data_IF_764838451391
#
_entry.id   IF_764838451391
#
_cell.length_a   1.000
_cell.length_b   1.000
_cell.length_c   1.000
_cell.angle_alpha   90.00
_cell.angle_beta   90.00
_cell.angle_gamma   90.00
#
_symmetry.space_group_name_H-M   'P 1'
#
loop_
_entity.id
_entity.type
_entity.pdbx_description
1 polymer ?
#
# COMPACT_ATOMS: atom_id res chain seq x y z
N UNK A 1 38.40 -34.11 -11.16
CA UNK A 1 38.60 -33.17 -11.29
C UNK A 1 37.17 -31.94 -11.51
N UNK A 2 36.52 -31.59 -9.83
CA UNK A 2 35.41 -30.46 -9.86
C UNK A 2 34.32 -31.12 -10.80
N UNK A 3 33.68 -32.41 -10.20
CA UNK A 3 32.41 -31.93 -9.61
C UNK A 3 32.05 -31.89 -8.68
N UNK A 4 31.54 -30.87 -8.29
CA UNK A 4 30.77 -30.03 -7.06
C UNK A 4 30.41 -28.31 -7.09
N UNK A 5 29.48 -28.74 -6.36
CA UNK A 5 28.56 -27.33 -6.33
C UNK A 5 28.21 -26.24 -7.19
N UNK A 6 26.47 -26.84 -7.90
CA UNK A 6 25.37 -26.25 -8.36
C UNK A 6 24.39 -26.34 -8.11
N UNK A 7 24.30 -26.22 -6.72
CA UNK A 7 23.28 -25.91 -5.66
C UNK A 7 23.06 -24.98 -4.76
N UNK A 8 24.02 -23.59 -4.87
CA UNK A 8 24.26 -22.62 -4.07
C UNK A 8 23.52 -21.30 -4.84
N UNK A 9 23.40 -21.14 -5.92
CA UNK A 9 23.40 -20.18 -6.76
C UNK A 9 22.01 -19.37 -6.84
N UNK A 10 21.11 -19.78 -6.83
CA UNK A 10 19.79 -18.97 -6.37
C UNK A 10 19.72 -17.74 -5.74
N UNK A 11 21.14 -17.93 -5.21
CA UNK A 11 21.45 -16.39 -3.92
C UNK A 11 22.39 -15.38 -4.18
N UNK A 12 23.35 -15.85 -5.02
CA UNK A 12 24.26 -14.57 -6.02
C UNK A 12 23.83 -14.11 -6.87
N UNK A 13 22.75 -14.51 -7.42
CA UNK A 13 22.08 -13.56 -8.54
C UNK A 13 21.61 -12.56 -8.72
N UNK A 14 21.21 -11.66 -7.51
CA UNK A 14 20.71 -10.73 -7.08
C UNK A 14 21.91 -10.02 -6.99
N UNK A 15 23.07 -9.85 -6.76
CA UNK A 15 24.11 -9.12 -6.71
C UNK A 15 24.70 -8.14 -8.48
N UNK A 16 24.30 -8.95 -9.12
CA UNK A 16 24.82 -7.85 -10.24
C UNK A 16 23.25 -7.52 -11.04
N UNK A 17 22.09 -7.50 -10.61
CA UNK A 17 20.75 -7.13 -10.98
C UNK A 17 20.56 -5.78 -11.11
N UNK A 18 20.92 -4.71 -11.84
CA UNK A 18 20.45 -2.79 -11.79
C UNK A 18 19.20 -3.28 -11.96
N UNK A 19 17.72 -4.03 -12.34
CA UNK A 19 16.77 -4.07 -12.61
C UNK A 19 15.96 -5.34 -12.51
N UNK A 20 14.89 -5.14 -12.16
CA UNK A 20 13.98 -6.32 -12.19
C UNK A 20 12.36 -5.96 -12.74
N UNK A 21 11.97 -6.78 -13.61
CA UNK A 21 10.90 -7.00 -14.31
C UNK A 21 9.78 -7.65 -13.45
N UNK A 22 8.74 -7.47 -12.98
CA UNK A 22 7.80 -7.94 -12.46
C UNK A 22 6.62 -8.67 -13.56
N UNK A 23 6.01 -9.82 -14.21
CA UNK A 23 4.91 -9.77 -15.10
C UNK A 23 4.07 -10.53 -14.26
N UNK A 24 2.74 -9.84 -14.43
CA UNK A 24 1.64 -10.45 -13.27
C UNK A 24 0.73 -9.13 -12.81
N UNK A 25 -0.10 -9.13 -12.10
CA UNK A 25 -0.80 -8.44 -11.12
C UNK A 25 0.08 -7.79 -9.92
N UNK A 26 -0.93 -7.16 -8.99
CA UNK A 26 -0.14 -6.53 -8.02
C UNK A 26 0.02 -7.50 -6.98
N UNK A 27 0.02 -8.84 -6.82
CA UNK A 27 0.05 -10.28 -5.93
C UNK A 27 1.82 -10.44 -6.03
N UNK A 28 2.07 -10.64 -7.80
CA UNK A 28 3.36 -11.01 -8.16
C UNK A 28 4.52 -10.09 -7.87
N UNK A 29 3.87 -8.50 -7.93
CA UNK A 29 4.43 -7.24 -7.30
C UNK A 29 4.54 -7.35 -5.86
N UNK A 30 3.66 -7.71 -5.48
CA UNK A 30 4.34 -7.56 -3.81
C UNK A 30 5.14 -9.10 -3.26
N UNK A 31 5.05 -9.99 -4.02
CA UNK A 31 6.20 -11.37 -3.64
C UNK A 31 7.48 -10.53 -4.10
N UNK A 32 7.61 -9.89 -5.43
CA UNK A 32 9.00 -9.49 -5.48
C UNK A 32 9.63 -8.41 -4.86
N UNK A 33 8.74 -7.43 -4.33
CA UNK A 33 9.11 -6.67 -3.69
C UNK A 33 9.43 -6.85 -2.36
N UNK A 34 8.88 -7.82 -1.67
CA UNK A 34 9.11 -8.58 -0.37
C UNK A 34 10.11 -9.28 -0.12
N UNK A 35 10.29 -9.89 -1.27
CA UNK A 35 12.05 -10.73 -1.88
C UNK A 35 13.10 -9.68 -1.07
N UNK A 36 12.79 -8.58 -2.53
CA UNK A 36 13.82 -7.72 -2.97
C UNK A 36 14.42 -7.11 -1.46
N UNK A 37 13.36 -6.41 -0.49
CA UNK A 37 13.59 -5.77 0.70
C UNK A 37 13.85 -6.59 1.98
N UNK A 38 13.47 -7.46 1.57
CA UNK A 38 13.81 -8.58 2.97
C UNK A 38 15.55 -8.86 2.72
N UNK A 39 16.43 -9.09 1.35
CA UNK A 39 17.36 -9.00 0.82
C UNK A 39 18.29 -8.42 1.16
N UNK A 40 18.00 -7.20 1.03
CA UNK A 40 18.27 -5.82 1.21
C UNK A 40 18.76 -5.44 2.97
N UNK A 41 17.71 -5.56 3.50
CA UNK A 41 17.72 -5.61 5.17
C UNK A 41 18.48 -6.67 5.63
N UNK A 42 18.58 -7.91 4.94
CA UNK A 42 19.83 -9.20 5.50
C UNK A 42 20.94 -8.64 5.34
N UNK A 43 21.61 -8.44 4.15
CA UNK A 43 22.68 -7.89 3.75
C UNK A 43 23.12 -6.93 4.23
N UNK A 44 22.24 -5.89 4.51
CA UNK A 44 22.70 -4.55 5.98
C UNK A 44 22.32 -5.21 7.14
N UNK A 45 22.39 -6.37 7.65
CA UNK A 45 22.84 -6.47 8.96
C UNK A 45 21.17 -6.23 9.96
N UNK A 46 20.39 -5.43 9.40
CA UNK A 46 18.92 -5.51 10.50
C UNK A 46 18.31 -6.39 10.61
N UNK A 47 17.66 -6.23 11.84
CA UNK A 47 17.36 -7.30 12.29
C UNK A 47 15.49 -6.82 12.23
N UNK A 48 15.28 -7.62 11.10
CA UNK A 48 13.48 -7.71 10.34
C UNK A 48 12.60 -7.88 11.60
N UNK A 49 12.88 -8.26 12.56
CA UNK A 49 11.56 -8.33 14.08
C UNK A 49 11.45 -7.53 14.71
N UNK A 50 12.67 -6.18 14.57
CA UNK A 50 12.00 -5.18 15.48
C UNK A 50 11.50 -4.38 14.39
N UNK A 51 9.99 -3.47 15.07
CA UNK A 51 9.34 -2.47 14.54
C UNK A 51 10.14 -1.33 14.07
N UNK A 52 10.99 -0.81 14.86
CA UNK A 52 11.59 0.39 15.28
C UNK A 52 12.97 0.20 14.16
N UNK A 53 13.40 -0.51 13.74
CA UNK A 53 14.56 -1.10 12.95
C UNK A 53 14.62 -0.22 11.83
N UNK A 54 15.56 1.10 11.74
CA UNK A 54 15.54 1.53 10.53
C UNK A 54 15.90 1.01 9.29
N UNK A 55 15.31 0.78 8.64
CA UNK A 55 15.11 -0.09 7.15
C UNK A 55 16.80 0.91 6.46
N UNK A 56 16.91 0.05 5.78
CA UNK A 56 18.10 0.35 4.34
C UNK A 56 16.89 0.62 3.35
N UNK A 57 17.08 1.73 2.27
CA UNK A 57 16.61 1.68 1.15
C UNK A 57 17.00 0.73 0.35
N UNK A 58 15.78 -0.05 -0.68
CA UNK A 58 16.31 -0.79 -1.11
C UNK A 58 16.76 -0.18 -3.25
N UNK A 59 17.78 -0.27 -3.61
CA UNK A 59 18.06 0.83 -4.89
C UNK A 59 17.87 0.29 -6.36
N UNK A 60 17.17 -1.26 -6.33
CA UNK A 60 16.98 -1.50 -7.34
C UNK A 60 15.52 -1.53 -7.67
N UNK A 61 15.33 -1.14 -8.72
CA UNK A 61 14.23 -0.76 -9.33
C UNK A 61 13.08 -1.62 -9.61
N UNK A 62 12.28 -1.69 -9.77
CA UNK A 62 11.16 -3.02 -10.16
C UNK A 62 10.09 -2.21 -11.21
N UNK A 63 10.56 -2.58 -12.60
CA UNK A 63 8.94 -2.78 -13.72
C UNK A 63 8.06 -3.58 -13.28
N UNK A 64 7.05 -3.32 -13.57
CA UNK A 64 5.58 -3.85 -13.76
C UNK A 64 4.69 -4.07 -15.41
N UNK A 65 4.56 -5.03 -15.26
CA UNK A 65 4.16 -5.15 -16.83
C UNK A 65 2.72 -6.13 -15.92
N UNK A 66 1.81 -5.95 -16.53
CA UNK A 66 0.35 -5.64 -16.07
C UNK A 66 -0.22 -7.48 -16.94
N UNK A 67 -0.20 -8.72 -15.90
CA UNK A 67 -0.75 -9.60 -16.45
C UNK A 67 -1.62 -10.24 -15.60
N UNK A 68 -2.10 -9.71 -14.37
CA UNK A 68 -3.26 -9.63 -13.87
C UNK A 68 -4.89 -9.18 -13.99
N UNK A 69 -5.30 -9.94 -12.60
CA UNK A 69 -6.87 -9.68 -12.92
C UNK A 69 -6.94 -8.16 -11.84
N UNK A 70 -6.13 -7.17 -11.33
CA UNK A 70 -5.88 -6.59 -10.44
C UNK A 70 -4.57 -5.90 -10.34
N UNK A 71 -4.53 -4.90 -11.48
CA UNK A 71 -3.45 -3.82 -11.77
C UNK A 71 -3.39 -2.64 -11.18
N UNK A 72 -3.65 -2.71 -9.97
CA UNK A 72 -3.46 -1.12 -9.66
C UNK A 72 -2.93 -0.34 -9.71
N UNK A 73 -1.35 -0.96 -9.23
CA UNK A 73 -0.49 -0.33 -9.51
C UNK A 73 0.14 0.14 -11.07
N UNK A 74 0.08 -0.67 -11.87
CA UNK A 74 0.03 -0.14 -12.99
C UNK A 74 -0.40 1.06 -13.51
N UNK A 75 -2.22 1.00 -12.78
CA UNK A 75 -2.95 2.27 -12.88
C UNK A 75 -2.31 3.37 -12.69
N UNK A 76 -1.32 3.41 -11.49
CA UNK A 76 -1.59 4.13 -10.59
C UNK A 76 0.01 4.59 -11.17
N UNK A 77 1.26 4.01 -12.02
CA UNK A 77 2.55 4.35 -12.46
C UNK A 77 2.35 4.90 -13.49
N UNK A 78 1.81 4.16 -14.78
CA UNK A 78 1.30 4.38 -15.94
C UNK A 78 0.03 4.87 -16.14
N UNK A 79 -0.88 5.15 -15.73
CA UNK A 79 -2.05 5.81 -15.95
C UNK A 79 -2.68 4.66 -16.90
N UNK A 80 -2.23 3.07 -17.03
CA UNK A 80 -2.71 2.03 -18.30
C UNK A 80 -2.34 0.71 -17.14
N UNK A 81 -3.81 -0.37 -17.95
CA UNK A 81 -3.42 -1.88 -18.09
C UNK A 81 -2.76 -2.27 -19.48
N UNK A 82 -2.82 -1.43 -19.95
CA UNK A 82 -1.91 -1.66 -21.51
C UNK A 82 -0.72 -2.57 -21.27
N UNK A 83 -0.24 -3.77 -21.81
CA UNK A 83 1.02 -4.32 -21.40
C UNK A 83 2.13 -3.79 -22.39
N UNK A 84 1.78 -2.96 -23.33
CA UNK A 84 2.40 -2.41 -24.40
C UNK A 84 2.82 -1.08 -24.15
N UNK A 85 2.31 -0.25 -23.65
CA UNK A 85 2.46 0.70 -23.11
C UNK A 85 2.99 1.10 -22.02
N UNK A 86 2.84 0.14 -21.03
CA UNK A 86 3.82 -0.10 -19.47
C UNK A 86 5.02 -0.70 -19.79
N UNK A 87 5.54 -1.08 -20.82
CA UNK A 87 6.48 -1.91 -21.10
C UNK A 87 7.54 -0.46 -22.03
N UNK A 88 6.91 -0.10 -22.91
CA UNK A 88 7.17 1.37 -23.40
C UNK A 88 7.64 2.27 -22.23
N UNK A 89 6.79 2.25 -21.37
CA UNK A 89 7.10 2.71 -20.08
C UNK A 89 8.15 2.87 -19.26
N UNK A 90 8.62 1.24 -19.39
CA UNK A 90 9.67 0.85 -18.60
C UNK A 90 10.96 1.30 -19.39
N UNK A 91 10.72 0.79 -20.78
CA UNK A 91 12.08 1.53 -21.63
C UNK A 91 12.53 2.49 -21.75
N UNK A 92 11.68 3.82 -21.52
CA UNK A 92 11.99 5.05 -21.20
C UNK A 92 12.62 5.43 -20.23
N UNK A 93 12.75 4.34 -18.80
CA UNK A 93 13.66 4.77 -17.70
C UNK A 93 13.11 5.49 -16.78
N UNK A 94 11.99 6.01 -16.59
CA UNK A 94 11.27 6.86 -15.78
C UNK A 94 10.75 5.97 -14.46
N UNK A 95 11.36 6.23 -12.92
CA UNK A 95 11.12 5.66 -12.10
C UNK A 95 10.88 6.73 -10.95
N UNK A 96 9.98 6.10 -9.65
CA UNK A 96 9.27 6.72 -8.78
C UNK A 96 9.92 6.06 -7.42
N UNK A 97 10.15 6.61 -6.74
CA UNK A 97 10.38 6.24 -5.20
C UNK A 97 8.90 5.72 -4.27
N UNK A 98 8.51 5.22 -4.11
CA UNK A 98 7.51 4.26 -3.25
C UNK A 98 8.10 4.19 -1.81
N UNK A 99 6.86 4.31 -1.12
CA UNK A 99 6.83 3.97 0.32
C UNK A 99 6.25 2.29 0.69
N UNK A 100 6.89 1.66 1.83
CA UNK A 100 7.18 0.50 2.13
C UNK A 100 6.83 -0.02 3.47
N UNK A 101 5.85 -0.38 3.96
CA UNK A 101 5.42 -0.98 5.28
C UNK A 101 6.02 -2.10 5.42
N UNK A 102 6.46 -1.95 6.91
CA UNK A 102 6.68 -3.30 7.38
C UNK A 102 5.92 -3.50 8.54
N UNK A 103 5.34 -4.90 7.99
CA UNK A 103 4.25 -5.33 9.11
C UNK A 103 4.49 -6.34 10.04
N UNK A 104 4.00 -5.80 11.74
CA UNK A 104 4.66 -7.37 12.35
C UNK A 104 3.12 -7.47 13.32
N UNK A 105 3.58 -8.54 13.75
CA UNK A 105 2.51 -9.44 14.77
C UNK A 105 3.33 -9.61 15.38
N UNK A 106 2.97 -8.85 16.55
CA UNK A 106 4.49 -8.89 18.16
C UNK A 106 5.59 -8.37 17.35
N UNK A 107 7.09 -9.66 18.20
CA UNK A 107 7.90 -9.50 17.71
C UNK A 107 8.08 -10.33 16.37
N UNK A 108 7.43 -10.49 15.56
CA UNK A 108 7.89 -11.16 14.29
C UNK A 108 7.11 -10.60 13.07
N UNK A 109 8.41 -10.33 11.80
CA UNK A 109 7.95 -9.86 10.84
C UNK A 109 6.92 -10.41 10.21
N UNK A 110 5.60 -9.68 9.90
CA UNK A 110 4.71 -10.55 9.06
C UNK A 110 4.79 -10.57 7.63
N UNK A 111 4.66 -9.50 6.86
CA UNK A 111 5.02 -8.75 5.71
C UNK A 111 5.78 -7.46 5.54
N UNK A 112 6.36 -7.52 4.07
CA UNK A 112 6.47 -6.17 3.43
C UNK A 112 4.83 -5.57 2.58
N UNK A 113 5.08 -4.58 2.65
CA UNK A 113 3.54 -4.09 2.36
C UNK A 113 3.81 -2.67 1.18
N UNK A 114 3.45 -2.87 0.21
CA UNK A 114 4.17 -1.84 -0.95
C UNK A 114 2.44 -1.17 -1.73
N UNK A 115 1.54 -1.24 -1.31
CA UNK A 115 0.40 -1.02 -2.27
C UNK A 115 -0.41 -0.57 -0.98
N UNK A 116 -1.21 -1.75 -0.62
CA UNK A 116 -2.64 -1.52 0.37
C UNK A 116 -2.51 -2.55 1.70
N UNK A 117 -2.32 -2.01 2.70
CA UNK A 117 -3.02 -2.66 3.87
C UNK A 117 -4.09 -3.15 4.35
N UNK A 118 -5.49 -3.62 4.57
CA UNK A 118 -6.35 -3.99 5.13
C UNK A 118 -6.93 -4.89 6.02
N UNK A 119 -7.86 -4.40 7.23
CA UNK A 119 -8.16 -5.12 7.99
C UNK A 119 -9.60 -5.01 7.80
N UNK A 120 -9.93 -5.87 8.76
CA UNK A 120 -11.97 -5.80 8.67
C UNK A 120 -12.43 -6.72 7.08
N UNK A 121 -13.14 -5.25 6.69
CA UNK A 121 -13.82 -5.62 5.28
C UNK A 121 -12.90 -5.73 4.42
N UNK A 122 -11.96 -5.51 4.41
CA UNK A 122 -10.73 -5.02 2.68
C UNK A 122 -10.34 -6.46 2.71
N UNK A 123 -9.56 -6.29 4.23
CA UNK A 123 -9.30 -8.15 3.98
C UNK A 123 -10.30 -8.98 3.75
N UNK A 124 -11.53 -9.70 3.96
CA UNK A 124 -12.45 -10.30 4.02
C UNK A 124 -12.64 -10.36 2.62
N UNK A 125 -12.67 -9.26 2.15
CA UNK A 125 -13.07 -9.12 0.26
C UNK A 125 -11.88 -9.44 -0.19
N UNK A 126 -10.71 -9.21 0.04
CA UNK A 126 -9.65 -9.65 -0.71
C UNK A 126 -9.52 -11.68 -0.59
N UNK A 127 -9.60 -11.82 0.65
CA UNK A 127 -9.46 -13.50 0.74
C UNK A 127 -10.95 -14.06 0.01
N UNK A 128 -11.59 -13.34 0.61
CA UNK A 128 -12.68 -14.25 -0.09
C UNK A 128 -13.38 -14.30 -1.40
N UNK A 129 -12.63 -13.00 -2.04
CA UNK A 129 -12.51 -12.87 -3.91
C UNK A 129 -11.08 -13.62 -4.34
N UNK A 130 -10.21 -13.79 -3.50
CA UNK A 130 -8.57 -14.84 -4.06
C UNK A 130 -9.46 -16.26 -4.02
N UNK A 131 -10.19 -16.64 -2.74
CA UNK A 131 -10.90 -18.29 -2.88
C UNK A 131 -12.13 -18.42 -4.36
N UNK A 132 -12.66 -17.44 -4.45
CA UNK A 132 -13.88 -17.23 -5.53
C UNK A 132 -12.98 -16.86 -7.19
N UNK A 133 -11.92 -17.27 -7.22
CA UNK A 133 -11.21 -16.59 -8.81
C UNK A 133 -12.02 -17.00 -10.05
N UNK A 134 -12.66 -18.45 -9.50
CA UNK A 134 -13.56 -18.98 -10.76
C UNK A 134 -14.72 -18.30 -11.11
N UNK A 135 -15.26 -17.63 -10.49
CA UNK A 135 -16.18 -16.54 -10.61
C UNK A 135 -15.92 -15.28 -11.74
N UNK A 136 -14.69 -15.33 -11.87
CA UNK A 136 -14.03 -13.53 -12.86
C UNK A 136 -14.12 -12.44 -12.09
N UNK A 137 -14.17 -11.41 -12.89
CA UNK A 137 -13.94 -10.13 -12.25
C UNK A 137 -15.38 -9.81 -11.57
N UNK A 138 -16.55 -10.46 -11.63
CA UNK A 138 -17.61 -10.16 -10.91
C UNK A 138 -17.38 -11.04 -9.32
N UNK A 139 -16.80 -11.43 -8.94
CA UNK A 139 -16.70 -11.97 -7.71
C UNK A 139 -15.97 -10.82 -6.81
N UNK A 140 -15.67 -10.14 -6.91
CA UNK A 140 -15.83 -8.51 -6.06
C UNK A 140 -17.18 -8.06 -5.50
N UNK A 141 -17.60 -7.48 -6.48
CA UNK A 141 -18.71 -7.62 -6.35
C UNK A 141 -19.89 -8.40 -5.67
N UNK A 142 -19.98 -9.45 -6.13
CA UNK A 142 -20.48 -10.77 -5.11
C UNK A 142 -19.94 -10.74 -3.74
N UNK A 143 -18.50 -10.91 -3.40
CA UNK A 143 -18.27 -10.60 -2.35
C UNK A 143 -18.41 -9.53 -1.54
N UNK A 144 -18.79 -8.31 -1.90
CA UNK A 144 -18.82 -7.07 -1.32
C UNK A 144 -20.72 -7.30 -0.45
N UNK A 145 -21.32 -7.87 -1.40
CA UNK A 145 -22.94 -8.15 -1.18
C UNK A 145 -22.70 -9.48 -0.34
N UNK A 146 -22.03 -10.11 -0.13
CA UNK A 146 -22.31 -11.14 0.83
C UNK A 146 -21.89 -11.06 2.20
N UNK A 147 -20.79 -9.53 2.15
CA UNK A 147 -20.35 -9.16 3.05
C UNK A 147 -21.29 -8.13 4.03
N UNK A 148 -22.09 -7.26 3.41
CA UNK A 148 -22.57 -6.49 3.41
C UNK A 148 -24.31 -6.83 3.71
N UNK A 149 -24.94 -8.45 3.77
CA UNK A 149 -25.41 -9.65 4.01
C UNK A 149 -25.30 -9.94 5.90
N UNK A 150 -23.97 -10.37 5.92
CA UNK A 150 -23.40 -10.63 7.17
C UNK A 150 -23.02 -9.23 8.03
N UNK A 151 -22.80 -8.22 7.49
CA UNK A 151 -22.53 -6.94 8.42
C UNK A 151 -21.71 -6.45 9.77
N UNK A 152 -20.52 -7.49 9.39
CA UNK A 152 -19.63 -8.05 10.47
C UNK A 152 -18.85 -6.26 10.69
N UNK A 153 -18.53 -6.39 12.20
CA UNK A 153 -17.53 -5.01 12.54
C UNK A 153 -17.16 -6.02 13.70
N UNK A 154 -15.26 -5.12 14.30
CA UNK A 154 -14.80 -5.59 15.11
C UNK A 154 -14.57 -4.66 15.64
N UNK A 155 -14.59 -4.88 17.32
CA UNK A 155 -13.61 -3.95 17.99
C UNK A 155 -12.78 -3.97 18.12
N UNK A 156 -11.83 -2.44 18.35
CA UNK A 156 -10.41 -2.41 17.39
C UNK A 156 -9.82 -1.38 19.23
N UNK A 157 -9.00 -1.30 19.63
CA UNK A 157 -7.72 -0.17 20.11
C UNK A 157 -7.04 0.51 18.86
N UNK A 158 -7.29 1.36 17.93
CA UNK A 158 -5.92 1.69 17.31
C UNK A 158 -5.29 2.74 18.04
N UNK A 159 -3.94 2.67 17.21
CA UNK A 159 -3.08 3.50 17.75
C UNK A 159 -2.48 4.09 16.90
N UNK A 160 -2.42 5.94 16.66
CA UNK A 160 -1.34 6.18 15.29
C UNK A 160 -0.85 7.15 15.83
N UNK A 161 0.24 7.67 15.01
CA UNK A 161 0.90 8.88 14.95
C UNK A 161 0.41 9.81 13.86
N UNK A 162 -0.28 10.91 14.65
CA UNK A 162 -0.89 12.29 13.78
C UNK A 162 0.12 13.03 13.14
N UNK A 163 0.12 13.22 11.63
CA UNK A 163 1.74 14.17 11.42
C UNK A 163 0.68 15.37 11.27
N UNK A 164 1.35 16.58 12.38
CA UNK A 164 1.22 17.47 12.40
C UNK A 164 1.02 18.27 11.21
N UNK A 165 -0.16 19.40 10.37
CA UNK A 165 -0.15 19.56 9.16
C UNK A 165 0.21 21.40 9.44
N UNK A 166 0.67 21.70 10.33
CA UNK A 166 1.20 22.80 10.52
C UNK A 166 2.57 23.05 9.89
N UNK A 167 3.19 22.75 9.58
CA UNK A 167 4.89 22.47 8.76
C UNK A 167 4.46 22.51 6.85
N UNK A 168 3.82 23.72 7.03
CA UNK A 168 3.45 24.24 5.08
C UNK A 168 5.24 24.08 4.82
N UNK A 169 4.88 23.30 3.42
CA UNK A 169 6.08 23.31 2.19
C UNK A 169 7.07 24.03 2.29
N UNK A 170 8.12 24.92 3.01
CA UNK A 170 8.81 25.28 2.93
C UNK A 170 10.35 24.76 1.88
N UNK A 171 10.48 25.47 0.88
CA UNK A 171 11.08 25.01 -0.10
C UNK A 171 12.68 25.66 0.67
N UNK A 172 12.91 25.44 1.45
CA UNK A 172 14.79 26.42 1.99
C UNK A 172 15.77 25.69 1.79
N UNK A 173 16.40 26.74 0.49
CA UNK A 173 17.97 26.63 0.39
C UNK A 173 18.33 26.53 1.62
N UNK A 174 19.41 25.92 1.79
CA UNK A 174 20.39 26.16 2.13
C UNK A 174 20.98 27.32 3.19
N UNK A 175 20.97 27.37 4.38
CA UNK A 175 22.11 27.13 5.07
C UNK A 175 21.90 27.33 6.47
N UNK A 176 23.25 26.86 7.51
CA UNK A 176 22.92 27.27 9.00
C UNK A 176 21.71 26.17 9.64
N UNK A 177 22.61 25.32 10.89
CA UNK A 177 22.29 24.56 11.60
C UNK A 177 21.19 24.87 12.48
N UNK A 178 19.99 23.81 12.34
CA UNK A 178 19.29 23.26 13.07
C UNK A 178 19.10 22.19 13.82
N UNK A 179 19.03 22.40 15.20
CA UNK A 179 18.93 22.06 16.44
C UNK A 179 17.43 21.76 16.42
N UNK A 180 16.99 21.02 15.18
CA UNK A 180 15.32 21.01 15.50
C UNK A 180 15.36 20.00 17.03
N UNK A 181 14.01 20.68 17.72
CA UNK A 181 13.72 20.20 18.50
C UNK A 181 12.77 18.90 18.07
N UNK A 182 12.99 17.58 18.52
CA UNK A 182 12.42 16.68 18.42
C UNK A 182 10.99 16.84 18.80
N UNK A 183 9.95 17.30 17.92
CA UNK A 183 8.55 17.18 18.87
C UNK A 183 8.48 16.30 19.36
N UNK A 184 7.61 16.07 19.89
CA UNK A 184 7.36 15.08 21.35
C UNK A 184 6.10 13.97 20.50
N UNK A 185 6.99 12.66 20.22
CA UNK A 185 5.99 12.24 19.32
C UNK A 185 5.04 11.09 20.15
N UNK A 186 3.80 11.39 20.07
CA UNK A 186 2.44 11.90 20.57
C UNK A 186 1.73 10.91 19.91
N UNK A 187 1.37 9.57 20.51
CA UNK A 187 0.48 8.77 20.10
C UNK A 187 -1.02 8.93 20.12
N UNK A 188 -1.49 8.59 19.69
CA UNK A 188 -3.08 9.15 20.19
C UNK A 188 -3.66 7.75 19.75
N UNK A 189 -4.66 7.41 20.42
CA UNK A 189 -5.47 5.98 20.43
C UNK A 189 -6.98 6.55 20.41
N UNK A 190 -7.71 5.61 19.53
CA UNK A 190 -9.29 5.37 19.28
C UNK A 190 -9.99 3.76 19.43
N UNK A 191 -10.56 3.94 20.51
CA UNK A 191 -11.42 3.01 20.66
C UNK A 191 -12.54 2.67 20.04
N UNK A 192 -13.07 1.75 19.11
CA UNK A 192 -14.72 2.11 18.85
C UNK A 192 -14.69 0.16 17.72
N UNK A 193 -16.22 0.50 17.19
CA UNK A 193 -16.47 -0.55 16.56
C UNK A 193 -16.13 -0.07 15.12
N UNK A 194 -15.53 -0.78 14.23
CA UNK A 194 -14.95 -0.35 12.88
C UNK A 194 -15.65 -2.16 12.13
N UNK A 195 -15.99 -1.44 10.63
CA UNK A 195 -15.66 -2.40 9.56
C UNK A 195 -14.27 -2.32 8.97
N UNK A 196 -13.47 -1.45 8.86
CA UNK A 196 -12.37 -1.93 8.20
C UNK A 196 -11.24 -0.74 8.69
N UNK A 197 -9.92 -1.06 8.43
CA UNK A 197 -9.18 0.14 8.59
C UNK A 197 -8.22 -0.20 7.74
N UNK A 198 -7.87 0.20 6.50
CA UNK A 198 -7.57 0.32 5.31
C UNK A 198 -6.34 1.40 5.07
N UNK A 199 -5.18 0.98 4.72
CA UNK A 199 -3.76 2.38 4.71
C UNK A 199 -3.79 1.78 3.27
N UNK A 200 -3.26 2.97 2.65
CA UNK A 200 -2.29 2.92 1.15
C UNK A 200 -0.96 3.48 1.28
N UNK A 201 0.10 2.62 0.35
CA UNK A 201 1.42 2.68 0.41
C UNK A 201 1.38 4.16 -0.42
N UNK A 202 0.63 4.42 -1.69
CA UNK A 202 0.61 5.61 -2.36
C UNK A 202 -0.67 6.61 -2.18
N UNK A 203 -0.51 7.37 -1.37
CA UNK A 203 -1.09 8.62 -0.87
C UNK A 203 -2.26 9.05 -2.48
N UNK A 204 -3.25 9.81 -2.26
CA UNK A 204 -4.21 9.83 -3.58
C UNK A 204 -3.94 11.49 -3.18
N UNK A 205 -3.66 12.08 -3.69
CA UNK A 205 -3.98 13.71 -3.41
C UNK A 205 -4.89 14.43 -4.93
N UNK A 206 -5.72 15.02 -4.46
CA UNK A 206 -6.73 15.61 -5.26
C UNK A 206 -5.49 16.91 -6.24
N UNK A 207 -6.05 16.83 -7.68
CA UNK A 207 -5.23 17.70 -8.23
C UNK A 207 -6.40 18.19 -8.73
N UNK A 208 -7.62 19.29 -8.87
CA UNK A 208 -7.96 19.50 -9.63
C UNK A 208 -9.49 18.65 -9.29
N UNK A 209 -10.27 18.24 -10.60
CA UNK A 209 -11.16 17.47 -10.36
C UNK A 209 -10.85 15.68 -9.97
N UNK A 210 -9.25 15.73 -10.08
CA UNK A 210 -8.77 14.38 -10.51
C UNK A 210 -8.09 13.86 -9.22
N UNK A 211 -8.32 12.54 -8.85
CA UNK A 211 -7.08 11.72 -7.78
C UNK A 211 -5.83 11.57 -8.65
N UNK A 212 -4.52 12.09 -8.13
CA UNK A 212 -3.40 11.98 -8.58
C UNK A 212 -2.94 10.44 -7.46
N UNK A 213 -2.18 9.55 -7.35
CA UNK A 213 -1.07 9.25 -6.94
C UNK A 213 -0.09 9.92 -6.87
N UNK A 214 0.38 10.49 -5.40
CA UNK A 214 1.45 10.38 -4.95
C UNK A 214 2.75 9.53 -4.29
N UNK A 215 4.13 9.62 -4.64
CA UNK A 215 4.89 8.41 -4.38
C UNK A 215 5.91 8.90 -3.83
N UNK A 216 6.57 8.39 -2.43
CA UNK A 216 7.39 8.87 -1.68
C UNK A 216 7.49 9.75 -0.72
N UNK A 217 5.96 10.19 -0.35
CA UNK A 217 5.84 11.17 1.12
C UNK A 217 6.31 9.93 2.23
N UNK A 218 6.51 11.31 3.01
CA UNK A 218 7.04 10.12 4.38
C UNK A 218 5.71 10.07 5.14
N UNK A 219 4.54 10.24 4.47
CA UNK A 219 2.99 9.68 5.34
C UNK A 219 2.30 8.81 4.31
N UNK A 220 1.56 8.29 5.26
CA UNK A 220 0.35 7.09 4.56
C UNK A 220 -0.73 8.37 5.21
N UNK A 221 -2.00 7.85 4.45
CA UNK A 221 -3.14 7.67 4.37
C UNK A 221 -4.20 6.19 5.09
N UNK A 222 -4.38 6.18 6.16
CA UNK A 222 -5.41 5.58 6.93
C UNK A 222 -6.65 5.91 7.08
N UNK A 223 -7.66 5.00 6.36
CA UNK A 223 -9.44 5.45 5.85
C UNK A 223 -9.73 4.17 7.54
N UNK A 224 -10.82 5.12 8.25
CA UNK A 224 -10.99 4.23 9.43
C UNK A 224 -13.06 3.85 8.81
N UNK A 225 -13.40 2.95 8.60
CA UNK A 225 -14.47 2.96 8.43
C UNK A 225 -15.13 2.56 9.72
N UNK A 226 -15.76 3.41 10.48
CA UNK A 226 -16.81 3.12 11.77
C UNK A 226 -17.92 2.77 11.33
N UNK A 227 -18.59 1.58 12.23
CA UNK A 227 -19.61 0.63 12.14
C UNK A 227 -20.85 2.25 12.18
N UNK A 228 -21.42 1.79 10.93
CA UNK A 228 -22.63 2.28 10.18
C UNK A 228 -23.71 1.48 10.05
N UNK A 229 -25.09 2.23 9.76
CA UNK A 229 -26.05 1.21 8.83
C UNK A 229 -25.67 0.54 7.63
N UNK A 230 -26.47 -0.48 7.44
CA UNK A 230 -26.28 -1.17 6.16
C UNK A 230 -26.34 -0.13 4.65
N UNK A 231 -27.28 0.80 4.98
CA UNK A 231 -27.75 1.92 3.58
C UNK A 231 -26.34 2.63 3.52
N UNK A 232 -25.86 3.11 4.60
CA UNK A 232 -24.71 3.89 4.92
C UNK A 232 -23.62 3.39 4.39
N UNK A 233 -23.21 1.91 5.03
CA UNK A 233 -21.80 1.47 4.11
C UNK A 233 -22.35 1.38 2.90
N UNK A 234 -23.74 0.82 2.12
CA UNK A 234 -23.95 0.94 0.86
C UNK A 234 -23.63 2.18 -0.20
N UNK A 235 -24.03 2.95 0.53
CA UNK A 235 -23.61 4.17 -0.28
C UNK A 235 -21.87 4.64 -0.14
N UNK A 236 -21.58 4.32 1.02
CA UNK A 236 -19.56 4.47 1.26
C UNK A 236 -19.57 3.42 -0.16
N UNK A 237 -19.78 2.07 -0.26
CA UNK A 237 -19.32 1.56 -1.25
C UNK A 237 -19.75 2.44 -3.01
N UNK A 238 -20.83 2.52 -2.99
CA UNK A 238 -21.64 3.50 -4.06
C UNK A 238 -20.66 4.31 -4.24
N UNK A 239 -19.84 5.18 -3.68
CA UNK A 239 -19.07 6.17 -3.51
C UNK A 239 -17.48 6.26 -4.14
N UNK A 240 -17.13 4.66 -3.35
CA UNK A 240 -15.44 4.06 -3.45
C UNK A 240 -15.84 3.24 -5.13
N UNK A 241 -17.12 2.62 -5.97
CA UNK A 241 -17.18 2.19 -6.57
C UNK A 241 -17.27 3.50 -8.27
N UNK A 242 -17.59 4.76 -8.17
CA UNK A 242 -17.59 6.24 -8.49
C UNK A 242 -15.87 6.58 -8.23
N UNK A 243 -15.46 6.53 -7.07
CA UNK A 243 -14.58 6.57 -7.33
C UNK A 243 -13.53 6.04 -8.48
N UNK A 244 -13.04 4.41 -8.22
CA UNK A 244 -12.39 3.84 -9.37
C UNK A 244 -13.10 4.01 -10.59
N UNK A 245 -13.87 4.78 -11.08
CA UNK A 245 -14.57 5.56 -12.55
C UNK A 245 -13.83 6.89 -12.67
N UNK A 246 -13.44 7.43 -11.12
CA UNK A 246 -12.90 8.86 -11.50
C UNK A 246 -11.09 8.71 -11.90
N UNK A 247 -10.41 7.63 -11.48
CA UNK A 247 -9.26 7.41 -12.39
C UNK A 247 -9.65 6.89 -13.63
N UNK A 248 -10.58 6.96 -14.71
CA UNK A 248 -10.80 6.88 -15.99
C UNK A 248 -12.11 7.66 -16.57
N UNK A 249 -11.84 9.29 -16.72
CA UNK A 249 -13.32 9.77 -17.45
C UNK A 249 -14.18 10.67 -16.37
N UNK A 250 -13.46 12.31 -16.38
CA UNK A 250 -14.90 13.49 -16.73
C UNK A 250 -16.14 13.61 -15.04
N UNK A 251 -16.19 14.96 -15.01
CA UNK A 251 -17.33 15.29 -14.48
C UNK A 251 -18.23 15.51 -13.34
N UNK A 252 -18.10 16.22 -12.32
CA UNK A 252 -18.99 16.95 -11.22
C UNK A 252 -20.70 16.12 -11.43
N UNK A 253 -21.66 16.90 -10.29
CA UNK A 253 -21.32 17.05 -9.20
C UNK A 253 -21.77 16.78 -7.37
N UNK A 254 -21.07 17.62 -6.90
CA UNK A 254 -21.55 17.59 -5.49
C UNK A 254 -21.88 16.92 -4.22
N UNK A 255 -21.01 16.32 -3.71
CA UNK A 255 -20.70 16.32 -2.30
C UNK A 255 -19.68 15.92 -1.37
N UNK A 256 -19.35 16.63 -0.41
CA UNK A 256 -18.37 17.17 0.20
C UNK A 256 -17.64 15.53 0.95
N UNK A 257 -16.28 15.03 0.56
CA UNK A 257 -15.86 14.21 0.65
C UNK A 257 -14.81 13.93 1.81
N UNK A 258 -14.48 14.37 2.58
CA UNK A 258 -13.40 14.53 4.23
C UNK A 258 -12.71 13.54 3.70
N UNK A 259 -11.68 13.83 3.58
CA UNK A 259 -10.23 13.26 2.89
C UNK A 259 -9.18 13.15 4.72
N UNK A 260 -9.23 12.41 5.79
CA UNK A 260 -8.28 12.10 6.33
C UNK A 260 -7.31 11.00 6.33
N UNK A 261 -6.05 11.37 6.58
CA UNK A 261 -4.84 10.98 6.75
C UNK A 261 -4.53 10.31 7.61
N UNK A 262 -4.05 9.08 8.17
CA UNK A 262 -3.56 8.55 9.56
C UNK A 262 -2.68 7.22 9.34
N UNK A 263 -1.51 6.81 10.08
CA UNK A 263 -0.66 6.18 9.79
C UNK A 263 -0.21 5.22 11.10
N UNK A 264 -0.23 3.58 10.17
CA UNK A 264 0.47 2.16 10.64
C UNK A 264 -0.01 1.68 11.95
N UNK A 265 -0.59 0.51 12.25
CA UNK A 265 -1.03 -0.10 13.63
C UNK A 265 -0.17 -1.04 14.13
N UNK A 266 -0.39 -0.82 15.57
CA UNK A 266 0.47 -1.84 16.49
C UNK A 266 -1.13 -3.32 16.66
N UNK A 267 -1.60 -3.81 16.58
CA UNK A 267 -2.44 -4.90 17.08
C UNK A 267 -1.58 -5.81 17.93
N UNK A 268 -1.75 -5.59 19.15
CA UNK A 268 -1.85 -6.56 20.49
C UNK A 268 -3.11 -7.25 20.77
N UNK A 269 -3.24 -8.94 20.27
CA UNK A 269 -4.86 -9.43 20.56
C UNK A 269 -4.02 -10.41 21.36
N UNK A 270 -4.52 -10.72 22.69
CA UNK A 270 -5.07 -11.59 23.52
C UNK A 270 -5.76 -12.43 23.34
#
# INVERSE_FOLDING_TARGET
>A
MFIGTLLLQPLTFLFFLSRIISVGGDGMYSEVMNGLVLRTQKDAGVDHNTPEARMQPCDIPIGIIPAGSGDVLCMFLYGTRDPETCALHIIKGFQRSTNIYSVHYGHKLACYCGLILGFGFSGYLMRSSNKHRWIGPARYTVMILVYMLKHAFFKMNVRYLAVNQNGGREESRTNGNCTSNVDEVKWTSLMGDFHSIDTWAVTLARNGEFLQPLFGDTTSTVIMLNKCGRLEHLKYLEQLSKLKSVCVSHCAPSSTSFFFSFLIFSSSFK
#
